data_IF_578190756432
#
_entry.id   IF_578190756432
#
_cell.length_a   1.000
_cell.length_b   1.000
_cell.length_c   1.000
_cell.angle_alpha   90.00
_cell.angle_beta   90.00
_cell.angle_gamma   90.00
#
_symmetry.space_group_name_H-M   'P 1'
#
loop_
_entity.id
_entity.type
_entity.pdbx_description
1 polymer ?
#
# COMPACT_ATOMS: atom_id res chain seq x y z
N UNK A 1 -19.86 -6.93 -17.81
CA UNK A 1 -18.98 -6.72 -17.40
C UNK A 1 -17.94 -5.46 -18.27
N UNK A 2 -17.05 -4.79 -18.00
CA UNK A 2 -16.33 -3.51 -18.91
C UNK A 2 -14.87 -4.68 -18.70
N UNK A 3 -14.38 -5.02 -19.81
CA UNK A 3 -12.75 -5.59 -20.22
C UNK A 3 -11.81 -4.77 -18.96
N UNK A 4 -12.12 -5.22 -18.09
CA UNK A 4 -10.76 -5.09 -16.50
C UNK A 4 -9.47 -5.40 -17.59
N UNK A 5 -8.25 -4.06 -17.68
CA UNK A 5 -6.81 -4.16 -18.30
C UNK A 5 -6.28 -3.81 -17.48
N UNK A 6 -5.34 -4.61 -17.23
CA UNK A 6 -4.11 -4.82 -16.27
C UNK A 6 -3.00 -4.43 -16.69
N UNK A 7 -2.46 -3.69 -16.85
CA UNK A 7 -0.96 -2.96 -17.78
C UNK A 7 0.09 -3.69 -16.56
N UNK A 8 0.91 -4.72 -17.24
CA UNK A 8 2.17 -5.12 -16.31
C UNK A 8 3.46 -3.62 -16.32
N UNK A 9 3.40 -3.62 -14.84
CA UNK A 9 4.08 -3.03 -14.22
C UNK A 9 5.75 -4.05 -13.43
N UNK A 10 6.92 -3.37 -13.72
CA UNK A 10 8.09 -3.48 -13.44
C UNK A 10 8.49 -3.36 -11.93
N UNK A 11 8.71 -4.37 -11.93
CA UNK A 11 9.61 -4.59 -9.84
C UNK A 11 10.89 -4.42 -10.00
N UNK A 12 11.73 -3.63 -8.97
CA UNK A 12 13.73 -3.76 -9.29
C UNK A 12 13.97 -4.41 -8.13
N UNK A 13 14.99 -4.58 -7.95
CA UNK A 13 15.75 -5.39 -6.96
C UNK A 13 16.97 -4.22 -6.72
N UNK A 14 17.74 -3.63 -5.62
CA UNK A 14 19.05 -3.23 -5.67
C UNK A 14 20.07 -4.14 -5.97
N UNK A 15 21.18 -4.83 -6.94
CA UNK A 15 22.15 -5.42 -7.08
C UNK A 15 23.44 -4.61 -6.32
N UNK A 16 23.76 -5.21 -5.17
CA UNK A 16 25.07 -5.09 -4.22
C UNK A 16 26.35 -4.47 -5.44
N UNK A 17 26.39 -6.39 -6.02
CA UNK A 17 27.89 -6.43 -6.58
C UNK A 17 27.23 -5.55 -7.68
N UNK A 18 26.22 -4.82 -8.66
CA UNK A 18 26.45 -3.72 -9.29
C UNK A 18 26.39 -2.66 -9.22
N UNK A 19 26.25 -2.17 -7.85
CA UNK A 19 25.50 -0.95 -7.68
C UNK A 19 24.67 -0.12 -8.65
N UNK A 20 23.71 -0.94 -8.88
CA UNK A 20 22.42 -0.85 -9.56
C UNK A 20 21.37 -1.45 -9.41
N UNK A 21 20.06 -0.71 -9.36
CA UNK A 21 18.44 -1.22 -9.79
C UNK A 21 18.53 -2.06 -10.58
N UNK A 22 18.10 -3.19 -10.90
CA UNK A 22 17.60 -4.48 -11.74
C UNK A 22 16.32 -4.88 -11.57
N UNK A 23 15.43 -4.95 -13.00
CA UNK A 23 14.13 -5.32 -12.80
C UNK A 23 14.51 -6.75 -12.60
N UNK A 24 13.27 -7.35 -11.36
CA UNK A 24 13.01 -8.91 -10.90
C UNK A 24 12.48 -9.23 -12.40
N UNK A 25 12.61 -10.76 -12.02
CA UNK A 25 12.32 -11.55 -12.82
C UNK A 25 10.72 -11.53 -12.17
N UNK A 26 9.63 -11.61 -12.79
CA UNK A 26 8.01 -12.03 -12.12
C UNK A 26 8.03 -13.36 -12.20
N UNK A 27 9.08 -14.19 -11.69
CA UNK A 27 9.23 -15.60 -12.05
C UNK A 27 9.34 -16.90 -10.68
N UNK A 28 8.54 -15.89 -9.81
CA UNK A 28 8.53 -16.90 -8.26
C UNK A 28 7.15 -17.85 -8.69
N UNK A 29 7.39 -18.20 -9.70
CA UNK A 29 6.80 -19.59 -10.56
C UNK A 29 6.95 -21.06 -10.25
N UNK A 30 8.55 -20.90 -9.59
CA UNK A 30 9.44 -21.82 -8.95
C UNK A 30 9.57 -21.58 -7.49
N UNK A 31 9.07 -20.78 -6.80
CA UNK A 31 9.64 -20.68 -5.23
C UNK A 31 9.88 -22.11 -4.71
N UNK A 32 10.75 -22.81 -4.12
CA UNK A 32 11.03 -23.46 -3.45
C UNK A 32 11.84 -23.57 -2.02
N UNK A 33 11.12 -23.35 -1.16
CA UNK A 33 11.25 -23.49 0.27
C UNK A 33 10.17 -22.86 1.65
N UNK A 34 10.52 -22.64 2.76
CA UNK A 34 9.64 -22.35 3.56
C UNK A 34 9.64 -20.80 3.40
N UNK A 35 7.99 -20.46 3.11
CA UNK A 35 7.81 -19.42 2.61
C UNK A 35 6.83 -18.26 4.29
N UNK A 36 7.09 -17.28 4.46
CA UNK A 36 6.19 -16.80 5.46
C UNK A 36 4.92 -17.04 5.18
N UNK A 37 4.04 -17.44 6.64
CA UNK A 37 2.82 -17.55 6.52
C UNK A 37 1.85 -16.56 7.16
N UNK A 38 3.13 -15.03 7.57
CA UNK A 38 2.46 -14.09 8.01
C UNK A 38 3.36 -12.69 7.10
N UNK A 39 2.79 -12.18 6.91
CA UNK A 39 3.36 -10.52 6.41
C UNK A 39 3.12 -9.12 7.59
N UNK A 40 4.13 -8.27 7.61
CA UNK A 40 3.52 -6.66 8.19
C UNK A 40 2.96 -6.04 6.88
N UNK A 41 1.83 -5.65 6.57
CA UNK A 41 1.11 -4.60 6.32
C UNK A 41 1.53 -3.24 6.73
N UNK A 42 1.75 -2.23 5.87
CA UNK A 42 1.84 -1.17 6.30
C UNK A 42 1.28 -0.28 4.83
N UNK A 43 0.38 1.08 5.39
CA UNK A 43 -0.11 1.97 4.33
C UNK A 43 0.30 3.37 4.73
N UNK A 44 0.80 4.26 3.82
CA UNK A 44 0.80 5.75 4.08
C UNK A 44 0.79 6.62 2.79
N UNK A 45 -0.01 7.54 2.70
CA UNK A 45 -0.37 8.74 2.50
C UNK A 45 0.39 9.59 2.69
N UNK A 46 1.92 10.23 2.06
CA UNK A 46 2.92 10.74 2.53
C UNK A 46 3.12 12.09 2.19
N UNK A 47 1.60 12.74 1.32
CA UNK A 47 1.92 14.47 1.14
C UNK A 47 2.38 14.64 0.15
N UNK A 48 1.88 14.64 -1.01
CA UNK A 48 2.91 15.25 -1.99
C UNK A 48 3.11 16.85 -2.39
N UNK A 49 1.91 17.35 -1.63
CA UNK A 49 1.54 18.69 -1.92
C UNK A 49 2.37 19.68 -0.89
N UNK A 50 2.51 19.13 -0.15
CA UNK A 50 3.57 19.90 1.36
C UNK A 50 4.97 20.18 0.86
N UNK A 51 5.55 21.44 1.21
CA UNK A 51 6.79 20.87 0.71
C UNK A 51 8.05 20.54 1.05
N UNK A 52 8.89 20.34 1.19
CA UNK A 52 10.50 19.33 1.16
C UNK A 52 10.16 17.96 1.60
N UNK A 53 9.06 17.37 0.53
CA UNK A 53 8.96 15.81 0.10
C UNK A 53 9.77 15.56 0.25
N UNK A 54 11.17 15.02 -0.14
CA UNK A 54 12.34 14.22 -0.10
C UNK A 54 12.18 13.68 1.33
N UNK A 55 12.47 15.31 2.06
CA UNK A 55 12.63 15.42 4.09
C UNK A 55 11.87 14.42 4.59
N UNK A 56 10.83 14.61 3.97
CA UNK A 56 9.54 13.90 5.11
C UNK A 56 9.04 12.67 4.48
N UNK A 57 9.80 12.16 3.30
CA UNK A 57 9.56 10.92 3.04
C UNK A 57 10.64 10.19 3.86
N UNK A 58 11.86 10.75 3.53
CA UNK A 58 13.03 9.80 4.68
C UNK A 58 12.97 10.01 6.24
N UNK A 59 12.15 11.02 6.49
CA UNK A 59 11.58 10.66 8.36
C UNK A 59 10.31 9.51 8.28
N UNK A 60 9.37 9.54 7.21
CA UNK A 60 8.88 8.86 7.40
C UNK A 60 9.20 7.32 6.89
N UNK A 61 10.08 7.01 5.98
CA UNK A 61 10.51 5.74 5.80
C UNK A 61 11.59 5.04 7.48
N UNK A 62 12.15 6.26 7.77
CA UNK A 62 13.01 5.91 8.92
C UNK A 62 12.29 5.72 10.37
N UNK A 63 10.77 6.16 10.37
CA UNK A 63 9.99 5.51 11.25
C UNK A 63 9.22 4.51 10.78
N UNK A 64 8.85 4.36 10.08
CA UNK A 64 8.66 2.60 9.53
C UNK A 64 9.67 2.17 10.09
N UNK A 65 11.14 2.00 9.56
CA UNK A 65 12.04 1.38 9.65
C UNK A 65 12.01 0.99 11.28
N UNK A 66 12.83 2.32 12.28
CA UNK A 66 13.00 2.24 13.35
C UNK A 66 11.73 1.96 14.66
N UNK A 67 10.87 2.42 14.34
CA UNK A 67 9.41 2.17 15.57
C UNK A 67 8.73 1.28 14.87
N UNK A 68 7.74 1.56 13.44
CA UNK A 68 7.07 0.30 13.33
C UNK A 68 7.31 -0.94 13.13
N UNK A 69 8.31 -1.24 12.26
CA UNK A 69 9.26 -2.85 11.84
C UNK A 69 10.13 -3.17 13.07
N UNK A 70 10.59 -2.06 13.68
CA UNK A 70 11.70 -2.19 15.06
C UNK A 70 12.93 -2.53 14.37
N UNK A 71 13.31 -2.13 13.13
CA UNK A 71 14.65 -2.53 12.41
C UNK A 71 15.64 -1.30 12.95
N UNK A 72 15.99 -1.88 14.37
CA UNK A 72 16.86 -0.85 14.99
C UNK A 72 18.22 -0.96 13.83
N UNK A 73 18.80 0.24 13.61
CA UNK A 73 20.51 -0.22 13.39
C UNK A 73 20.59 -1.10 12.14
N UNK A 74 19.63 -0.44 10.85
CA UNK A 74 19.61 -1.30 9.83
C UNK A 74 19.20 -2.57 9.52
N UNK A 75 18.74 -3.24 10.53
CA UNK A 75 18.29 -4.63 10.58
C UNK A 75 17.40 -4.92 9.59
N UNK A 76 17.59 -6.07 9.43
CA UNK A 76 16.55 -6.91 8.27
C UNK A 76 15.35 -6.98 8.50
N UNK A 77 14.14 -6.15 7.88
CA UNK A 77 12.74 -6.40 8.42
C UNK A 77 12.07 -8.01 8.33
N UNK A 78 11.00 -8.00 10.10
CA UNK A 78 9.57 -9.06 9.04
C UNK A 78 9.47 -9.19 7.58
N UNK A 79 9.09 -10.01 7.46
CA UNK A 79 8.06 -10.46 6.30
C UNK A 79 7.57 -9.11 6.42
N UNK A 80 7.40 -8.27 4.86
CA UNK A 80 6.64 -7.11 5.16
C UNK A 80 6.35 -6.53 3.71
N UNK A 81 5.18 -5.81 3.04
CA UNK A 81 5.02 -5.12 2.37
C UNK A 81 4.64 -3.49 2.73
N UNK A 82 5.06 -2.41 2.23
CA UNK A 82 4.81 -1.09 2.93
C UNK A 82 4.48 -0.42 1.40
N UNK A 83 2.89 0.29 1.50
CA UNK A 83 2.07 0.92 0.29
C UNK A 83 2.50 2.44 0.74
N UNK A 84 2.91 2.86 -0.15
CA UNK A 84 2.81 4.43 -0.32
C UNK A 84 2.38 5.10 -1.20
N UNK A 85 1.29 6.37 -0.98
CA UNK A 85 0.46 6.83 -2.00
C UNK A 85 1.26 7.86 -1.84
N UNK A 86 0.97 9.45 -2.78
CA UNK A 86 1.71 10.70 -3.11
C UNK A 86 2.90 10.57 -3.03
N UNK A 87 3.43 9.63 -3.59
CA UNK A 87 5.14 10.23 -4.17
C UNK A 87 5.11 10.46 -5.38
N UNK A 88 5.85 12.25 -4.74
CA UNK A 88 6.05 13.00 -6.28
C UNK A 88 7.10 12.44 -6.86
N UNK A 89 7.08 12.95 -8.52
CA UNK A 89 8.01 12.23 -9.47
C UNK A 89 9.63 12.47 -9.02
N UNK A 90 10.26 13.37 -7.86
CA UNK A 90 11.41 14.24 -7.44
C UNK A 90 11.76 13.35 -6.11
N UNK A 91 10.91 13.51 -5.50
CA UNK A 91 11.16 12.79 -4.45
C UNK A 91 11.04 11.18 -4.07
N UNK A 92 10.89 10.02 -5.36
CA UNK A 92 10.89 8.86 -5.99
C UNK A 92 12.29 8.55 -5.82
N UNK A 93 13.08 9.05 -6.19
CA UNK A 93 14.83 8.97 -5.95
C UNK A 93 15.42 8.78 -4.79
N UNK A 94 14.45 9.07 -3.76
CA UNK A 94 14.74 9.07 -2.17
C UNK A 94 14.32 7.51 -1.67
N UNK A 95 13.95 7.04 -2.41
CA UNK A 95 13.38 5.34 -1.99
C UNK A 95 14.14 4.78 -2.23
N UNK A 96 15.08 5.00 -3.64
CA UNK A 96 16.39 4.77 -4.39
C UNK A 96 16.82 4.15 -4.11
N UNK A 97 17.20 5.41 -2.92
CA UNK A 97 18.45 5.95 -2.48
C UNK A 97 19.00 5.71 -1.18
N UNK A 98 17.52 5.22 -0.68
CA UNK A 98 17.54 4.69 1.29
C UNK A 98 18.59 3.46 0.96
N UNK A 99 19.51 3.03 1.92
CA UNK A 99 20.28 1.87 2.19
C UNK A 99 19.73 0.77 2.53
N UNK A 100 18.33 1.54 3.58
CA UNK A 100 17.31 0.22 4.20
C UNK A 100 16.67 -0.77 2.86
N UNK A 101 16.12 0.66 2.16
CA UNK A 101 15.72 -0.12 0.62
C UNK A 101 16.08 -0.58 -0.18
N UNK A 102 17.30 -0.45 -0.49
CA UNK A 102 18.34 -0.86 -1.63
C UNK A 102 18.56 -2.47 -1.02
N UNK A 103 18.93 -2.45 0.27
CA UNK A 103 19.10 -3.93 1.24
C UNK A 103 18.36 -5.01 1.34
N UNK A 104 17.06 -4.70 1.46
CA UNK A 104 16.30 -5.48 1.87
C UNK A 104 14.69 -5.57 1.55
N UNK A 105 14.72 -4.48 0.42
CA UNK A 105 13.48 -4.45 -0.38
C UNK A 105 13.63 -4.74 -1.82
N UNK A 106 12.04 -5.32 -2.30
CA UNK A 106 11.61 -5.14 -4.13
C UNK A 106 10.93 -4.20 -4.10
N UNK A 107 11.56 -2.82 -5.10
CA UNK A 107 10.38 -2.02 -5.32
C UNK A 107 9.35 -1.78 -6.21
N UNK A 108 8.40 -1.46 -6.41
CA UNK A 108 7.41 -1.53 -7.47
C UNK A 108 6.77 -0.19 -7.86
N UNK A 109 6.28 0.48 -8.53
CA UNK A 109 7.39 0.48 -9.88
C UNK A 109 8.73 0.72 -9.96
N UNK A 110 9.07 0.19 -11.09
CA UNK A 110 10.72 0.20 -10.96
C UNK A 110 11.02 1.96 -11.45
N UNK A 111 10.42 2.34 -11.94
CA UNK A 111 10.01 4.11 -12.23
C UNK A 111 9.10 4.39 -12.44
N UNK A 112 9.20 6.37 -12.29
CA UNK A 112 7.70 6.82 -12.60
C UNK A 112 7.22 7.12 -13.81
N UNK A 113 7.78 6.68 -14.37
CA UNK A 113 7.40 6.32 -16.36
C UNK A 113 5.92 5.38 -16.30
N UNK A 114 6.34 4.48 -15.10
CA UNK A 114 5.33 3.19 -15.04
C UNK A 114 3.74 3.74 -14.76
N UNK A 115 4.15 4.74 -13.78
CA UNK A 115 2.78 5.25 -13.32
C UNK A 115 1.80 6.28 -14.40
N UNK A 116 0.57 5.96 -14.21
CA UNK A 116 -0.22 6.30 -14.98
C UNK A 116 0.01 7.70 -16.35
N UNK A 117 0.14 7.92 -17.32
CA UNK A 117 0.20 9.36 -17.93
C UNK A 117 -0.06 10.57 -17.53
N UNK A 118 0.82 10.99 -17.63
CA UNK A 118 0.75 12.60 -16.76
C UNK A 118 0.55 13.07 -15.72
N UNK A 119 0.59 11.49 -14.62
CA UNK A 119 0.35 11.87 -13.36
C UNK A 119 1.83 12.56 -12.85
N UNK A 120 1.99 13.83 -11.24
CA UNK A 120 2.98 14.29 -11.31
C UNK A 120 3.82 13.53 -9.93
N UNK A 121 2.48 12.84 -9.19
CA UNK A 121 2.92 11.84 -8.13
C UNK A 121 2.36 10.51 -8.50
N UNK A 122 2.42 9.42 -7.61
CA UNK A 122 1.81 8.07 -7.91
C UNK A 122 2.09 7.09 -6.38
N UNK A 123 1.86 5.52 -6.67
CA UNK A 123 1.96 5.00 -5.77
C UNK A 123 3.07 3.76 -5.81
N UNK A 124 4.00 3.54 -4.73
CA UNK A 124 4.76 3.20 -4.72
C UNK A 124 4.64 1.52 -3.20
N UNK A 125 4.46 0.06 -4.05
CA UNK A 125 5.23 -0.45 -2.93
C UNK A 125 6.36 -0.91 -2.62
N UNK A 126 6.73 -1.78 -1.54
CA UNK A 126 8.05 -1.71 -1.20
C UNK A 126 7.75 -3.52 -0.81
N UNK A 127 8.25 -4.34 -0.85
CA UNK A 127 8.05 -5.90 -0.98
C UNK A 127 9.43 -5.87 -0.17
N UNK A 128 9.76 -6.71 1.28
CA UNK A 128 10.43 -7.08 1.59
C UNK A 128 11.17 -8.64 0.58
N UNK A 129 12.24 -8.66 0.79
CA UNK A 129 12.87 -9.70 -0.01
C UNK A 129 13.11 -11.32 0.54
N UNK A 130 12.40 -10.87 1.75
CA UNK A 130 12.00 -12.02 1.97
C UNK A 130 10.36 -13.05 1.91
N UNK A 131 9.91 -12.08 1.12
CA UNK A 131 8.32 -12.81 0.43
C UNK A 131 8.89 -12.61 -1.18
N UNK A 132 8.47 -13.79 -1.74
CA UNK A 132 8.23 -13.76 -3.04
C UNK A 132 7.19 -12.91 -3.61
N UNK A 133 7.67 -12.37 -5.27
CA UNK A 133 6.82 -11.54 -5.72
C UNK A 133 6.78 -12.18 -6.96
N UNK A 134 5.63 -12.72 -7.21
CA UNK A 134 4.90 -13.55 -8.81
C UNK A 134 4.67 -12.71 -10.12
N UNK A 135 4.19 -11.11 -9.43
CA UNK A 135 3.01 -10.53 -10.32
C UNK A 135 3.37 -8.97 -9.96
N UNK A 136 2.95 -7.86 -10.91
CA UNK A 136 2.82 -6.81 -10.56
C UNK A 136 2.14 -5.86 -11.12
N UNK A 137 1.56 -5.64 -11.17
CA UNK A 137 0.25 -4.87 -12.43
C UNK A 137 -0.44 -3.76 -11.58
N UNK A 138 -0.87 -2.56 -12.82
CA UNK A 138 -1.25 -1.27 -12.32
C UNK A 138 -2.98 -1.23 -13.52
N UNK A 139 -3.73 -1.23 -12.45
CA UNK A 139 -4.99 -0.41 -12.85
C UNK A 139 -4.93 1.19 -13.08
N UNK A 140 -5.11 1.44 -13.99
CA UNK A 140 -5.15 2.75 -14.46
C UNK A 140 -7.01 3.33 -14.52
N UNK A 141 -7.56 4.35 -13.24
CA UNK A 141 -9.29 4.10 -13.51
C UNK A 141 -9.20 5.32 -14.57
N UNK A 142 -10.46 5.17 -15.00
CA UNK A 142 -10.81 6.98 -15.50
C UNK A 142 -10.76 7.93 -14.39
N UNK A 143 -9.94 8.45 -14.14
CA UNK A 143 -9.20 9.88 -13.23
C UNK A 143 -8.80 10.72 -13.51
N UNK A 144 -9.62 11.95 -13.10
CA UNK A 144 -9.15 12.87 -13.39
C UNK A 144 -7.94 13.57 -12.46
N UNK A 145 -7.26 12.63 -12.21
CA UNK A 145 -6.29 12.77 -11.24
C UNK A 145 -4.90 12.12 -11.41
N UNK A 146 -5.17 11.48 -12.27
CA UNK A 146 -4.06 9.92 -13.14
C UNK A 146 -4.40 8.80 -11.60
N UNK A 147 -5.19 8.64 -10.92
CA UNK A 147 -5.24 7.64 -10.29
C UNK A 147 -4.90 6.07 -11.08
N UNK A 148 -4.55 5.22 -10.14
CA UNK A 148 -4.31 3.61 -10.28
C UNK A 148 -4.72 2.90 -9.07
N UNK A 149 -4.87 1.44 -9.14
CA UNK A 149 -4.35 0.59 -8.44
C UNK A 149 -2.96 -0.30 -8.80
N UNK A 150 -2.31 -0.24 -7.61
CA UNK A 150 -0.74 -0.89 -8.49
C UNK A 150 -0.96 -2.39 -7.13
N UNK A 151 -1.13 -3.47 -8.00
CA UNK A 151 -1.20 -4.95 -7.53
C UNK A 151 0.12 -5.35 -7.18
N UNK A 152 0.78 -6.34 -6.12
CA UNK A 152 1.73 -6.79 -6.16
C UNK A 152 0.90 -8.31 -5.54
N UNK A 153 1.59 -9.38 -6.49
CA UNK A 153 1.14 -10.85 -5.98
C UNK A 153 2.38 -11.08 -5.40
N UNK A 154 2.15 -11.81 -4.04
CA UNK A 154 2.66 -12.07 -3.05
C UNK A 154 2.71 -14.02 -2.81
N UNK A 155 3.81 -14.30 -2.89
CA UNK A 155 3.51 -15.99 -2.00
C UNK A 155 3.97 -16.44 -1.09
N UNK A 156 2.81 -16.98 -0.48
CA UNK A 156 3.05 -17.44 1.14
C UNK A 156 2.40 -18.61 0.83
N UNK A 157 2.82 -18.89 2.66
CA UNK A 157 2.41 -20.54 3.59
C UNK A 157 1.50 -20.55 3.89
N UNK A 158 0.25 -21.39 3.61
CA UNK A 158 -0.13 -21.92 4.47
C UNK A 158 0.11 -22.36 6.07
N UNK A 159 -0.29 -21.61 7.63
CA UNK A 159 0.76 -21.85 8.27
C UNK A 159 0.63 -23.95 8.98
N UNK A 160 -0.60 -24.48 8.58
CA UNK A 160 -0.83 -25.42 9.09
C UNK A 160 -0.26 -27.05 7.68
N UNK A 161 -0.02 -26.25 6.22
CA UNK A 161 -0.04 -27.35 6.26
C UNK A 161 1.28 -26.74 4.74
N UNK A 162 2.07 -26.14 4.87
CA UNK A 162 3.07 -25.40 3.97
C UNK A 162 2.39 -25.08 2.54
N UNK A 163 1.70 -25.35 2.11
CA UNK A 163 1.20 -24.91 0.29
C UNK A 163 1.07 -24.03 0.39
N UNK A 164 1.93 -23.71 -0.86
CA UNK A 164 2.36 -22.29 -1.20
C UNK A 164 0.67 -21.41 -1.80
N UNK A 165 0.63 -20.51 -1.62
CA UNK A 165 -0.86 -19.62 -2.21
C UNK A 165 0.06 -18.02 -2.66
N UNK A 166 -1.06 -17.50 -3.65
CA UNK A 166 -0.97 -16.20 -4.32
C UNK A 166 -1.70 -15.20 -3.18
N UNK A 167 -1.15 -14.49 -2.53
CA UNK A 167 -2.04 -12.84 -1.91
C UNK A 167 -1.96 -12.17 -2.84
N UNK A 168 -3.08 -11.41 -3.14
CA UNK A 168 -2.48 -10.37 -4.14
C UNK A 168 -2.87 -8.91 -3.11
N UNK A 169 -2.09 -7.96 -2.92
CA UNK A 169 -2.35 -6.69 -2.72
C UNK A 169 -2.24 -5.38 -3.49
N UNK A 170 -2.86 -5.12 -3.26
CA UNK A 170 -3.52 -3.57 -4.24
C UNK A 170 -3.03 -2.69 -3.44
N UNK A 171 -2.17 -1.40 -3.84
CA UNK A 171 -2.22 0.07 -3.01
C UNK A 171 -2.69 1.36 -4.39
N UNK A 172 -3.43 2.11 -3.06
CA UNK A 172 -4.69 2.20 -3.94
C UNK A 172 -4.33 3.91 -3.52
N UNK A 173 -4.99 5.03 -4.27
CA UNK A 173 -5.17 6.38 -3.57
C UNK A 173 -6.54 6.70 -4.77
N UNK A 174 -7.59 6.71 -4.52
CA UNK A 174 -8.66 7.03 -4.92
C UNK A 174 -9.39 8.55 -5.00
N UNK A 175 -10.49 8.58 -5.88
CA UNK A 175 -10.49 9.96 -6.77
C UNK A 175 -10.27 10.76 -5.33
N UNK A 176 -9.77 11.99 -5.31
CA UNK A 176 -10.29 13.09 -4.15
C UNK A 176 -11.15 14.28 -4.59
N UNK A 177 -11.08 15.03 -3.35
CA UNK A 177 -12.33 16.07 -3.74
C UNK A 177 -13.78 15.12 -3.52
N UNK A 178 -14.67 15.76 -2.87
CA UNK A 178 -16.11 15.79 -3.10
C UNK A 178 -16.46 15.44 -4.75
N UNK A 179 -16.44 16.58 -5.72
CA UNK A 179 -16.70 16.77 -6.49
C UNK A 179 -15.12 16.79 -7.81
N UNK A 180 -15.57 15.91 -8.50
CA UNK A 180 -16.10 15.16 -9.33
C UNK A 180 -15.76 13.65 -8.25
N UNK A 181 -15.01 13.46 -7.25
CA UNK A 181 -14.53 12.22 -6.66
C UNK A 181 -15.32 11.44 -6.42
N UNK A 182 -16.63 11.88 -5.62
CA UNK A 182 -17.46 11.21 -5.03
C UNK A 182 -18.37 9.96 -5.91
N UNK A 183 -18.35 10.69 -7.45
CA UNK A 183 -18.80 9.63 -8.04
C UNK A 183 -18.14 8.83 -8.16
N UNK A 184 -16.56 8.94 -8.76
CA UNK A 184 -15.18 8.19 -9.13
C UNK A 184 -15.48 7.06 -7.97
N UNK A 185 -14.97 7.68 -7.05
CA UNK A 185 -14.96 6.39 -5.76
C UNK A 185 -15.15 5.06 -5.71
N UNK A 186 -16.61 5.22 -5.84
CA UNK A 186 -17.45 3.78 -5.76
C UNK A 186 -17.26 2.91 -7.42
N UNK A 187 -16.80 3.18 -8.22
CA UNK A 187 -16.76 2.66 -9.46
C UNK A 187 -15.07 2.23 -9.31
N UNK A 188 -13.69 2.84 -8.52
CA UNK A 188 -12.47 2.75 -8.56
C UNK A 188 -12.43 1.51 -7.72
N UNK A 189 -13.35 1.67 -6.44
CA UNK A 189 -12.89 0.77 -5.64
C UNK A 189 -13.49 -0.41 -6.35
N UNK A 190 -14.57 -0.89 -6.81
CA UNK A 190 -15.27 -1.87 -7.26
C UNK A 190 -14.82 -2.41 -8.42
N UNK A 191 -13.72 -1.65 -9.04
CA UNK A 191 -12.85 -2.46 -10.18
C UNK A 191 -11.61 -3.19 -9.39
N UNK A 192 -11.03 -2.56 -8.35
CA UNK A 192 -10.20 -3.27 -7.55
C UNK A 192 -10.67 -4.06 -7.16
N UNK A 193 -12.27 -4.75 -6.27
CA UNK A 193 -12.18 -5.49 -5.92
C UNK A 193 -13.38 -6.68 -6.59
N UNK A 194 -12.96 -6.25 -7.82
CA UNK A 194 -13.55 -7.19 -8.57
C UNK A 194 -12.21 -8.07 -8.91
N UNK A 195 -11.12 -6.80 -9.11
CA UNK A 195 -9.53 -7.91 -9.52
C UNK A 195 -8.91 -8.43 -8.42
N UNK A 196 -9.44 -8.03 -7.59
CA UNK A 196 -8.84 -9.39 -6.02
C UNK A 196 -9.69 -10.22 -5.41
N UNK A 197 -10.85 -10.28 -6.44
CA UNK A 197 -11.56 -11.94 -6.70
C UNK A 197 -11.31 -12.76 -7.53
N UNK A 198 -10.28 -12.57 -8.10
CA UNK A 198 -10.35 -13.42 -9.17
C UNK A 198 -9.86 -15.06 -8.87
N UNK A 199 -10.34 -16.03 -9.39
CA UNK A 199 -10.21 -17.41 -8.48
C UNK A 199 -9.25 -18.30 -8.59
N UNK A 200 -8.26 -17.08 -9.10
CA UNK A 200 -6.37 -17.55 -9.02
C UNK A 200 -5.97 -17.48 -7.68
N UNK A 201 -6.63 -16.63 -7.10
CA UNK A 201 -6.00 -15.75 -6.05
C UNK A 201 -6.54 -16.70 -4.73
N UNK A 202 -5.68 -17.01 -3.64
CA UNK A 202 -5.87 -16.99 -2.38
C UNK A 202 -6.79 -16.16 -1.84
N UNK A 203 -6.98 -15.10 -2.02
CA UNK A 203 -7.19 -13.80 -1.44
C UNK A 203 -6.89 -12.42 -2.09
N UNK A 204 -7.25 -11.67 -1.47
CA UNK A 204 -7.17 -10.12 -1.91
C UNK A 204 -7.34 -9.11 -0.58
N UNK A 205 -6.25 -8.00 -0.82
CA UNK A 205 -6.31 -6.99 0.63
C UNK A 205 -5.77 -6.02 -0.86
N UNK A 206 -6.48 -4.89 -0.48
CA UNK A 206 -6.37 -3.29 -0.42
C UNK A 206 -6.10 -2.29 0.23
N UNK A 207 -5.31 -1.27 0.18
CA UNK A 207 -4.79 -0.50 1.04
C UNK A 207 -4.40 1.07 0.63
N UNK A 208 -4.97 2.27 1.46
CA UNK A 208 -4.76 3.43 1.11
C UNK A 208 -5.10 4.22 1.29
N UNK A 209 -4.92 5.21 0.56
CA UNK A 209 -5.92 6.52 0.87
C UNK A 209 -7.15 6.58 0.26
N UNK A 210 -8.46 5.90 0.37
CA UNK A 210 -9.75 5.82 -0.23
C UNK A 210 -10.46 6.99 -0.56
N UNK A 211 -10.09 8.17 0.36
CA UNK A 211 -10.68 9.43 0.28
C UNK A 211 -12.24 9.44 0.57
N UNK A 212 -12.36 8.53 1.54
CA UNK A 212 -13.78 8.60 2.59
C UNK A 212 -14.26 9.30 2.71
N UNK A 213 -14.40 10.72 2.35
CA UNK A 213 -15.30 11.99 2.65
C UNK A 213 -16.34 12.67 2.32
N UNK A 214 -17.21 11.64 1.38
CA UNK A 214 -18.49 11.90 0.97
C UNK A 214 -19.22 11.03 1.31
N UNK A 215 -20.94 11.02 1.72
CA UNK A 215 -21.65 10.52 1.85
C UNK A 215 -21.96 8.71 1.20
N UNK A 216 -21.71 8.96 -0.05
CA UNK A 216 -21.86 8.04 -1.10
C UNK A 216 -20.50 6.82 -0.84
N UNK A 217 -19.57 7.62 0.20
CA UNK A 217 -18.56 6.39 0.69
C UNK A 217 -18.85 5.42 1.81
N UNK A 218 -19.84 5.82 2.67
CA UNK A 218 -21.11 5.32 3.90
C UNK A 218 -21.01 3.79 3.08
N UNK A 219 -20.67 2.80 4.05
CA UNK A 219 -20.82 1.47 3.34
C UNK A 219 -20.23 0.95 2.53
N UNK A 220 -19.15 1.91 1.40
CA UNK A 220 -18.83 1.75 0.23
C UNK A 220 -17.89 -0.08 0.25
N UNK A 221 -17.36 -0.02 1.24
CA UNK A 221 -16.40 -1.32 1.59
C UNK A 221 -17.88 -2.47 1.36
N UNK A 222 -19.24 -2.11 2.16
CA UNK A 222 -18.95 -3.82 1.80
C UNK A 222 -20.04 -3.73 0.47
N UNK A 223 -20.66 -2.52 -0.34
CA UNK A 223 -20.95 -2.43 -1.02
C UNK A 223 -20.26 -3.42 -2.51
N UNK A 224 -18.77 -3.18 -2.31
CA UNK A 224 -18.09 -3.99 -3.58
C UNK A 224 -17.76 -5.21 -2.89
N UNK A 225 -18.60 -6.13 -2.18
CA UNK A 225 -17.80 -7.08 -1.07
C UNK A 225 -16.68 -7.10 -0.46
N UNK A 226 -16.34 -6.39 0.00
CA UNK A 226 -14.81 -6.27 0.63
C UNK A 226 -15.27 -6.40 2.24
N UNK A 227 -14.49 -6.38 2.86
CA UNK A 227 -14.33 -6.19 4.52
C UNK A 227 -13.16 -5.57 4.99
N UNK A 228 -13.66 -4.34 6.09
CA UNK A 228 -12.53 -3.61 6.15
C UNK A 228 -12.35 -4.52 7.34
N UNK A 229 -11.02 -4.54 7.66
CA UNK A 229 -10.09 -4.81 8.72
C UNK A 229 -10.52 -4.04 10.32
N UNK A 230 -10.41 -2.30 9.90
CA UNK A 230 -11.01 -2.05 11.14
C UNK A 230 -12.83 -2.15 11.53
N UNK A 231 -12.50 -2.93 13.05
CA UNK A 231 -14.09 -3.77 13.39
C UNK A 231 -14.93 -2.63 14.35
N UNK A 232 -14.27 -1.49 14.64
CA UNK A 232 -14.72 -0.64 15.63
C UNK A 232 -15.67 0.13 14.36
N UNK A 233 -16.18 1.21 14.92
CA UNK A 233 -17.56 1.56 13.81
C UNK A 233 -16.83 3.33 12.83
N UNK A 234 -16.47 3.09 11.76
CA UNK A 234 -15.85 4.02 10.77
C UNK A 234 -16.08 5.31 11.50
N UNK A 235 -16.70 5.43 12.74
CA UNK A 235 -17.39 7.38 13.46
C UNK A 235 -16.20 7.68 14.09
N UNK A 236 -15.69 6.52 14.85
CA UNK A 236 -15.06 6.41 16.23
C UNK A 236 -13.68 7.76 15.76
N UNK A 237 -13.68 8.40 16.56
CA UNK A 237 -12.27 9.39 16.19
C UNK A 237 -11.03 8.38 16.42
N UNK A 238 -10.90 7.49 17.20
CA UNK A 238 -9.30 6.83 17.26
C UNK A 238 -9.24 5.62 15.56
N UNK A 239 -10.59 5.69 14.87
CA UNK A 239 -10.22 5.07 13.42
C UNK A 239 -9.69 6.40 12.61
N UNK A 240 -9.76 7.67 12.91
CA UNK A 240 -9.49 8.79 12.08
C UNK A 240 -7.92 8.76 11.96
N UNK A 241 -7.56 8.79 10.32
CA UNK A 241 -6.01 8.98 10.17
C UNK A 241 -5.98 10.04 8.99
N UNK A 242 -6.09 11.46 9.31
CA UNK A 242 -6.41 12.45 8.53
C UNK A 242 -7.08 13.89 9.18
N UNK A 243 -6.73 15.03 9.31
CA UNK A 243 -7.10 16.37 9.70
C UNK A 243 -6.67 16.63 10.91
N UNK A 244 -5.74 16.29 11.31
CA UNK A 244 -5.17 16.46 13.02
C UNK A 244 -3.31 17.15 12.71
N UNK A 245 -2.66 17.04 11.25
CA UNK A 245 -1.42 17.01 11.47
C UNK A 245 -1.12 17.59 10.04
N UNK A 246 -1.13 18.79 9.41
CA UNK A 246 -1.28 20.41 10.65
C UNK A 246 -3.04 20.09 10.88
N UNK A 247 -3.99 20.41 12.35
CA UNK A 247 -5.35 20.80 11.84
C UNK A 247 -5.45 21.95 10.67
N UNK A 248 -6.61 21.61 10.05
CA UNK A 248 -7.27 22.33 9.00
C UNK A 248 -8.19 22.60 9.22
N UNK A 249 -9.20 23.76 7.97
CA UNK A 249 -10.64 23.80 8.20
C UNK A 249 -11.50 22.49 7.88
N UNK A 250 -10.86 21.73 7.48
CA UNK A 250 -12.27 19.97 7.62
C UNK A 250 -12.26 19.08 8.73
N UNK A 251 -13.44 18.97 8.67
CA UNK A 251 -13.59 17.66 9.37
C UNK A 251 -12.29 16.57 9.72
N UNK A 252 -11.73 16.36 10.72
CA UNK A 252 -11.23 15.00 10.90
C UNK A 252 -11.89 13.76 10.36
N UNK A 253 -10.92 12.98 9.81
CA UNK A 253 -11.44 11.65 9.44
C UNK A 253 -11.23 10.26 9.36
N UNK A 254 -11.87 9.16 9.18
CA UNK A 254 -10.89 8.05 8.42
C UNK A 254 -10.50 7.57 6.69
N UNK A 255 -9.91 8.74 6.38
CA UNK A 255 -9.82 8.35 4.61
C UNK A 255 -8.62 7.31 4.46
N UNK A 256 -8.33 6.66 5.17
CA UNK A 256 -6.94 5.47 4.67
C UNK A 256 -7.68 4.27 5.11
N UNK A 257 -7.88 3.16 4.59
CA UNK A 257 -8.44 1.90 5.11
C UNK A 257 -7.63 0.44 4.50
N UNK A 258 -7.57 -0.74 5.12
CA UNK A 258 -7.32 -1.89 4.60
C UNK A 258 -8.53 -2.52 4.71
N UNK A 259 -8.47 -2.77 3.43
CA UNK A 259 -9.64 -4.05 3.56
C UNK A 259 -9.79 -5.19 2.33
N UNK A 260 -10.26 -6.11 2.61
CA UNK A 260 -9.94 -7.32 2.06
C UNK A 260 -11.09 -8.26 1.86
N UNK A 261 -10.80 -8.94 1.17
CA UNK A 261 -11.73 -9.94 0.13
C UNK A 261 -12.33 -11.30 1.02
N UNK A 262 -14.21 -11.49 1.77
CA UNK A 262 -14.27 -12.73 2.84
C UNK A 262 -13.56 -13.90 2.39
N UNK A 263 -13.34 -14.95 3.33
CA UNK A 263 -12.62 -16.22 3.08
C UNK A 263 -12.42 -16.94 4.28
N UNK A 264 -12.09 -17.73 4.40
CA UNK A 264 -12.01 -18.65 5.93
C UNK A 264 -10.00 -18.69 5.63
N UNK A 265 -9.02 -18.19 4.84
CA UNK A 265 -8.10 -18.23 4.35
C UNK A 265 -7.28 -17.25 5.13
N UNK A 266 -7.47 -16.19 4.97
CA UNK A 266 -6.92 -14.57 5.16
C UNK A 266 -7.41 -14.72 6.71
N UNK A 267 -6.41 -13.67 7.69
CA UNK A 267 -7.00 -12.92 9.06
C UNK A 267 -6.22 -11.86 9.00
N UNK A 268 -6.93 -10.80 9.56
CA UNK A 268 -6.43 -9.53 9.12
C UNK A 268 -6.61 -9.33 10.38
N UNK A 269 -4.84 -8.68 11.53
CA UNK A 269 -5.11 -7.90 12.71
C UNK A 269 -6.35 -6.39 12.29
N UNK A 270 -6.91 -6.15 13.24
CA UNK A 270 -7.21 -4.52 13.30
C UNK A 270 -6.01 -3.65 13.02
N UNK A 271 -5.81 -2.82 12.51
CA UNK A 271 -4.95 -1.81 12.01
C UNK A 271 -4.43 -0.83 12.87
N UNK A 272 -3.43 -0.75 13.55
CA UNK A 272 -2.66 0.52 14.24
C UNK A 272 -2.39 1.63 13.90
N UNK A 273 -2.84 2.98 13.96
CA UNK A 273 -2.06 4.28 13.67
C UNK A 273 -0.82 4.11 14.03
N UNK A 274 0.11 4.71 13.52
CA UNK A 274 1.78 5.49 12.89
C UNK A 274 1.78 6.50 12.39
N UNK A 275 2.97 7.14 12.50
CA UNK A 275 3.13 8.33 12.29
C UNK A 275 2.28 9.60 13.14
N UNK A 276 1.80 9.15 14.55
CA UNK A 276 0.80 10.27 14.83
C UNK A 276 2.12 11.22 15.54
N UNK A 277 1.67 12.54 14.88
CA UNK A 277 2.80 13.82 15.58
C UNK A 277 3.97 13.39 15.09
N UNK A 278 4.12 13.09 13.83
CA UNK A 278 5.68 12.60 13.37
C UNK A 278 6.23 13.98 12.66
N UNK A 279 7.25 14.57 12.75
CA UNK A 279 7.87 15.67 12.36
C UNK A 279 9.13 15.60 11.82
N UNK A 280 9.84 16.34 10.93
CA UNK A 280 10.98 16.24 10.74
C UNK A 280 12.50 16.80 11.82
N UNK A 281 13.16 16.94 11.73
CA UNK A 281 14.34 17.75 12.47
C UNK A 281 14.07 18.93 12.36
N UNK A 282 13.19 19.11 11.52
CA UNK A 282 13.05 21.11 11.35
C UNK A 282 11.39 21.40 11.86
N UNK A 283 10.92 20.59 12.43
CA UNK A 283 9.39 20.42 12.96
C UNK A 283 8.56 20.29 12.36
N UNK A 284 8.80 20.49 10.90
CA UNK A 284 7.60 19.84 9.44
C UNK A 284 6.97 18.29 10.08
N UNK A 285 5.76 18.69 9.51
CA UNK A 285 5.12 17.32 9.78
C UNK A 285 5.57 16.49 9.01
N UNK A 286 5.71 14.97 8.97
CA UNK A 286 6.14 13.83 7.81
C UNK A 286 5.06 13.70 7.06
N UNK A 287 3.58 13.59 7.59
CA UNK A 287 2.53 13.80 6.81
C UNK A 287 1.09 14.34 7.23
N UNK A 288 0.71 14.66 6.30
CA UNK A 288 -0.96 15.36 6.86
C UNK A 288 -1.90 13.85 7.04
N UNK A 289 -1.27 12.83 6.86
CA UNK A 289 -2.03 11.71 7.08
C UNK A 289 -1.60 11.20 8.28
N UNK A 290 -2.05 10.11 9.19
CA UNK A 290 -1.65 8.89 9.85
C UNK A 290 -1.14 7.85 8.94
N UNK A 291 -0.43 6.75 8.87
CA UNK A 291 -0.15 5.62 8.35
C UNK A 291 -0.79 4.76 9.35
N UNK A 292 -0.99 3.50 8.73
CA UNK A 292 -1.75 2.34 9.47
C UNK A 292 -1.17 1.43 9.10
N UNK A 293 -0.37 0.31 10.23
CA UNK A 293 -0.08 -0.55 9.87
C UNK A 293 -0.80 -1.71 10.43
N UNK A 294 -0.76 -3.36 9.97
CA UNK A 294 -1.39 -5.03 10.48
C UNK A 294 -0.68 -5.77 10.23
N UNK A 295 -0.68 -7.00 10.66
CA UNK A 295 -0.61 -8.26 10.14
C UNK A 295 -1.81 -8.83 9.97
N UNK A 296 -1.14 -9.49 8.82
CA UNK A 296 -2.03 -10.68 7.45
C UNK A 296 -1.58 -12.02 8.33
N UNK A 297 -2.38 -12.80 7.92
CA UNK A 297 -1.99 -14.21 8.58
C UNK A 297 -2.85 -14.99 7.16
N UNK A 298 -2.05 -15.98 6.58
CA UNK A 298 -2.57 -16.92 5.70
C UNK A 298 -2.84 -18.46 7.09
N UNK A 299 -4.04 -18.51 7.06
CA UNK A 299 -4.35 -20.00 7.83
C UNK A 299 -5.30 -21.05 6.86
N UNK A 300 -5.20 -21.90 7.46
CA UNK A 300 -5.83 -22.77 6.92
C UNK A 300 -7.53 -22.58 6.86
N UNK A 301 -8.15 -23.09 5.57
CA UNK A 301 -9.72 -22.79 5.74
C UNK A 301 -10.23 -23.61 5.97
#
# INVERSE_FOLDING_TARGET
MADIQLLSVDAARYSSRHKTWRRTSKSAKNVIGPLPSMIKLVTWNVDFSTSNAKIRLKTALAHIQNDVLRCKGGERPPPCCILLQEIIRDAFRTILDNEWVQQYFIVAPQNVDEWPPGAHYGNVTLTSRTVPVSGVDSLEYDSHMNRNALFVDLKLSVLATSRIVTLRVANTHLESLPTPGAAMRPVQLGLVAEVLKEEDLFGGIVCGDMNAISPSDIGLTEKVGLVDAYREGEEEEDSYTWGYQPPCEFSPGRLDKILFTPGAGITVDQPERIGLALKTDKGQWASDHYGLVTTVRIVSA
#
